data_IF_200953665185
#
_entry.id   IF_200953665185
#
_cell.length_a   1.000
_cell.length_b   1.000
_cell.length_c   1.000
_cell.angle_alpha   90.00
_cell.angle_beta   90.00
_cell.angle_gamma   90.00
#
_symmetry.space_group_name_H-M   'P 1'
#
loop_
_entity.id
_entity.type
_entity.pdbx_description
1 polymer ?
#
# COMPACT_ATOMS: atom_id res chain seq x y z
N UNK A 1 -3.45 -16.27 8.48
CA UNK A 1 -3.09 -14.68 7.86
C UNK A 1 -1.99 -13.94 8.42
N UNK A 2 -2.76 -13.75 10.30
CA UNK A 2 -2.04 -12.49 11.01
C UNK A 2 -0.56 -13.31 10.60
N UNK A 3 -0.62 -14.79 11.29
CA UNK A 3 1.27 -15.62 11.66
C UNK A 3 1.75 -15.35 9.80
N UNK A 4 0.82 -15.59 8.67
CA UNK A 4 1.77 -15.13 7.83
C UNK A 4 2.04 -13.73 7.01
N UNK A 5 2.10 -12.59 8.08
CA UNK A 5 1.52 -11.17 7.97
C UNK A 5 2.86 -11.21 8.68
N UNK A 6 3.11 -11.40 9.90
CA UNK A 6 4.48 -11.14 10.96
C UNK A 6 5.30 -11.70 9.96
N UNK A 7 5.80 -13.23 9.65
CA UNK A 7 6.57 -13.70 8.97
C UNK A 7 7.27 -13.00 8.02
N UNK A 8 6.38 -12.54 7.36
CA UNK A 8 6.74 -11.71 6.09
C UNK A 8 7.53 -10.22 6.51
N UNK A 9 6.50 -9.51 7.54
CA UNK A 9 7.31 -8.18 7.78
C UNK A 9 8.52 -8.52 8.41
N UNK A 10 8.63 -8.93 9.27
CA UNK A 10 10.03 -9.74 9.49
C UNK A 10 11.16 -10.31 8.87
N UNK A 11 10.89 -10.87 7.91
CA UNK A 11 11.85 -11.22 6.88
C UNK A 11 12.39 -10.30 6.07
N UNK A 12 11.27 -9.38 5.87
CA UNK A 12 11.58 -7.90 5.15
C UNK A 12 12.28 -6.72 5.93
N UNK A 13 11.83 -6.94 6.95
CA UNK A 13 12.32 -5.93 8.12
C UNK A 13 13.60 -6.35 8.28
N UNK A 14 14.34 -7.30 8.63
CA UNK A 14 15.65 -7.63 8.73
C UNK A 14 16.33 -7.44 7.40
N UNK A 15 15.83 -7.74 6.58
CA UNK A 15 16.65 -7.86 4.97
C UNK A 15 16.64 -6.41 4.43
N UNK A 16 15.54 -5.76 4.91
CA UNK A 16 15.62 -4.10 4.29
C UNK A 16 15.43 -3.27 5.16
N UNK A 17 15.63 -3.41 6.35
CA UNK A 17 15.17 -2.16 7.28
C UNK A 17 13.58 -1.17 7.02
N UNK A 18 12.84 -2.43 6.50
CA UNK A 18 11.54 -1.46 6.54
C UNK A 18 10.66 -0.71 7.62
N UNK A 19 9.70 0.17 7.60
CA UNK A 19 9.11 1.04 8.25
C UNK A 19 8.42 0.47 9.70
N UNK A 20 8.02 0.39 10.91
CA UNK A 20 7.13 -0.33 11.68
C UNK A 20 5.96 0.43 11.21
N UNK A 21 5.51 1.01 10.32
CA UNK A 21 3.90 1.65 10.46
C UNK A 21 3.56 0.65 9.43
N UNK A 22 2.51 0.38 9.22
CA UNK A 22 1.82 -0.66 8.42
C UNK A 22 0.69 -0.28 8.11
N UNK A 23 -0.02 0.21 6.89
CA UNK A 23 -1.42 0.45 6.49
C UNK A 23 -2.34 -0.29 5.96
N UNK A 24 -3.59 -0.96 6.19
CA UNK A 24 -4.06 -2.01 6.13
C UNK A 24 -5.76 -1.11 5.72
N UNK A 25 -6.29 -1.75 4.49
CA UNK A 25 -7.84 -0.68 4.11
C UNK A 25 -8.31 -0.56 5.36
N UNK A 26 -8.63 0.16 5.55
CA UNK A 26 -9.29 0.76 6.90
C UNK A 26 -11.50 -0.19 7.02
N UNK A 27 -11.75 -0.99 6.11
CA UNK A 27 -13.10 -1.01 5.77
C UNK A 27 -12.32 -2.86 6.75
N UNK A 28 -11.35 -3.52 6.53
CA UNK A 28 -11.05 -4.35 7.57
C UNK A 28 -10.58 -4.46 9.18
N UNK A 29 -11.11 -3.53 9.60
CA UNK A 29 -11.06 -3.11 10.84
C UNK A 29 -10.90 -4.74 11.20
N UNK A 30 -11.22 -5.86 11.36
CA UNK A 30 -11.29 -7.19 12.37
C UNK A 30 -9.40 -7.62 11.92
N UNK A 31 -9.06 -8.11 10.93
CA UNK A 31 -7.67 -8.13 10.66
C UNK A 31 -6.84 -6.85 11.39
N UNK A 32 -7.05 -5.79 11.15
CA UNK A 32 -6.38 -4.54 12.03
C UNK A 32 -6.16 -4.75 13.34
N UNK A 33 -7.31 -5.25 14.06
CA UNK A 33 -7.56 -5.57 15.62
C UNK A 33 -6.93 -7.02 16.16
N UNK A 34 -7.30 -7.85 15.26
CA UNK A 34 -6.35 -8.77 15.05
C UNK A 34 -4.97 -8.58 15.34
N UNK A 35 -4.46 -8.06 14.28
CA UNK A 35 -2.98 -7.51 13.80
C UNK A 35 -2.08 -7.05 15.37
N UNK A 36 -3.19 -6.35 16.19
CA UNK A 36 -2.58 -5.10 17.02
C UNK A 36 -2.93 -6.07 18.24
N UNK A 37 -3.77 -7.41 18.39
CA UNK A 37 -3.55 -8.01 19.35
C UNK A 37 -2.30 -8.91 19.39
N UNK A 38 -1.22 -9.42 17.90
CA UNK A 38 -0.48 -9.92 17.55
C UNK A 38 0.86 -9.18 18.26
N UNK A 39 0.65 -7.92 18.00
CA UNK A 39 2.34 -7.50 17.74
C UNK A 39 3.08 -7.45 19.01
N UNK A 40 2.32 -7.98 20.63
CA UNK A 40 3.09 -8.26 21.83
C UNK A 40 4.04 -9.49 21.40
N UNK A 41 3.45 -10.53 20.75
CA UNK A 41 4.30 -11.85 20.92
C UNK A 41 5.40 -11.88 20.66
N UNK A 42 5.89 -11.13 19.80
CA UNK A 42 7.62 -11.70 19.53
C UNK A 42 8.62 -10.13 19.75
N UNK A 43 7.64 -9.20 20.98
CA UNK A 43 8.81 -8.24 21.18
C UNK A 43 8.96 -7.13 20.08
N UNK A 44 8.42 -7.46 19.14
CA UNK A 44 8.21 -5.83 18.11
C UNK A 44 7.55 -5.84 17.99
N UNK A 45 6.85 -4.12 17.65
CA UNK A 45 5.62 -3.62 17.62
C UNK A 45 5.39 -2.72 16.49
N UNK A 46 4.93 -2.99 15.53
CA UNK A 46 4.54 -2.56 14.70
C UNK A 46 3.19 -2.04 14.44
N UNK A 47 2.91 -0.57 14.01
CA UNK A 47 1.99 0.18 13.92
C UNK A 47 1.18 0.23 12.56
N UNK A 48 0.10 -0.86 12.89
CA UNK A 48 -0.73 -0.80 12.66
C UNK A 48 -2.26 0.05 11.94
N UNK A 49 -2.47 0.41 10.89
CA UNK A 49 -3.13 1.96 10.81
C UNK A 49 -4.18 1.51 9.71
N UNK A 50 -5.17 1.94 10.17
CA UNK A 50 -6.75 2.04 8.93
C UNK A 50 -6.45 3.28 8.22
N UNK A 51 -6.00 2.51 6.56
CA UNK A 51 -5.69 3.56 5.22
C UNK A 51 -7.28 4.55 5.54
N UNK A 52 -6.51 5.89 5.29
CA UNK A 52 -7.13 6.81 5.12
C UNK A 52 -7.37 6.73 3.68
N UNK A 53 -9.48 6.98 3.56
CA UNK A 53 -10.15 6.67 2.54
C UNK A 53 -10.70 7.61 1.72
N UNK A 54 -10.71 8.87 2.27
CA UNK A 54 -11.73 10.02 1.73
C UNK A 54 -11.13 11.03 0.60
N UNK A 55 -10.10 10.68 0.31
CA UNK A 55 -9.34 10.49 -0.92
C UNK A 55 -9.81 10.19 -2.24
N UNK A 56 -9.85 10.57 -2.95
CA UNK A 56 -10.72 10.11 -3.73
C UNK A 56 -9.89 9.39 -5.05
N UNK A 57 -10.36 8.31 -5.58
CA UNK A 57 -9.31 7.07 -6.21
C UNK A 57 -8.68 8.30 -7.52
N UNK A 58 -9.16 9.25 -8.76
CA UNK A 58 -8.52 10.25 -9.36
C UNK A 58 -7.38 10.64 -8.56
N UNK A 59 -7.75 11.37 -7.76
CA UNK A 59 -6.57 12.28 -6.79
C UNK A 59 -5.60 11.34 -6.88
N UNK A 60 -5.80 10.35 -5.80
CA UNK A 60 -4.30 9.21 -5.70
C UNK A 60 -4.13 8.59 -6.87
N UNK A 61 -4.61 8.65 -7.85
CA UNK A 61 -3.53 8.20 -9.45
C UNK A 61 -2.98 8.97 -9.96
N UNK A 62 -3.71 10.48 -9.75
CA UNK A 62 -2.71 12.12 -10.40
C UNK A 62 -1.54 11.71 -9.86
N UNK A 63 -1.64 12.08 -8.02
CA UNK A 63 -0.76 12.25 -7.17
C UNK A 63 0.41 10.77 -7.70
N UNK A 64 0.07 9.35 -7.49
CA UNK A 64 1.71 8.27 -8.59
C UNK A 64 1.81 8.84 -9.70
N UNK A 65 0.86 9.39 -10.61
CA UNK A 65 1.49 9.34 -12.12
C UNK A 65 2.57 10.72 -12.29
N UNK A 66 2.47 11.41 -11.30
CA UNK A 66 3.10 12.77 -11.18
C UNK A 66 4.43 12.61 -10.41
N UNK A 67 4.36 11.71 -9.39
CA UNK A 67 5.37 10.92 -8.52
C UNK A 67 6.32 10.02 -9.28
N UNK A 68 5.76 9.54 -10.46
CA UNK A 68 6.49 8.72 -10.96
C UNK A 68 6.82 9.22 -12.63
N UNK A 69 6.18 9.99 -12.77
CA UNK A 69 7.00 11.42 -13.40
C UNK A 69 8.13 12.06 -13.34
N UNK A 70 8.19 12.44 -12.18
CA UNK A 70 9.63 13.64 -11.25
C UNK A 70 10.41 12.32 -10.56
N UNK A 71 10.33 11.03 -11.36
CA UNK A 71 11.52 9.89 -10.52
C UNK A 71 11.26 9.96 -8.82
N UNK A 72 10.40 10.17 -7.74
CA UNK A 72 9.71 10.01 -7.15
C UNK A 72 9.37 8.85 -6.59
N UNK A 73 8.87 8.09 -7.72
CA UNK A 73 8.51 6.48 -7.50
C UNK A 73 9.09 5.80 -8.25
N UNK A 74 10.33 4.91 -7.83
CA UNK A 74 10.51 3.35 -8.58
C UNK A 74 10.20 2.20 -7.78
N UNK A 75 10.10 1.37 -8.79
CA UNK A 75 9.44 0.03 -8.62
C UNK A 75 11.07 -0.86 -8.79
N UNK A 76 11.03 -1.67 -7.78
CA UNK A 76 12.12 -2.73 -8.48
C UNK A 76 11.83 -3.46 -9.50
N UNK A 77 12.58 -4.16 -10.27
CA UNK A 77 12.40 -4.89 -10.92
C UNK A 77 11.44 -6.24 -10.67
N UNK A 78 12.23 -6.57 -9.62
CA UNK A 78 11.18 -7.85 -9.03
C UNK A 78 10.21 -8.09 -8.43
N UNK A 79 9.38 -7.15 -8.28
CA UNK A 79 8.11 -6.31 -7.66
C UNK A 79 7.30 -6.65 -9.23
N UNK A 80 7.24 -8.07 -9.63
CA UNK A 80 6.49 -8.43 -10.90
C UNK A 80 5.07 -8.17 -10.88
N UNK A 81 4.30 -8.44 -10.09
CA UNK A 81 2.96 -8.56 -10.00
C UNK A 81 2.39 -6.76 -10.07
N UNK A 82 3.22 -6.03 -8.95
CA UNK A 82 3.22 -4.61 -9.29
C UNK A 82 3.29 -3.98 -10.53
N UNK A 83 4.27 -4.18 -11.14
CA UNK A 83 4.73 -3.59 -12.46
C UNK A 83 3.61 -4.45 -13.84
N UNK A 84 3.04 -5.60 -13.62
CA UNK A 84 2.04 -6.22 -13.92
C UNK A 84 0.99 -5.34 -13.95
N UNK A 85 0.45 -5.14 -12.56
CA UNK A 85 -0.98 -4.14 -13.10
C UNK A 85 -0.76 -2.96 -12.91
N UNK A 86 0.50 -2.04 -12.88
CA UNK A 86 0.75 -0.63 -13.21
C UNK A 86 0.67 -0.67 -15.36
N UNK A 87 1.34 -1.76 -15.24
CA UNK A 87 0.76 -1.91 -17.25
C UNK A 87 -0.67 -2.04 -17.63
N UNK A 88 -1.35 -2.67 -16.97
CA UNK A 88 -2.62 -3.42 -17.43
C UNK A 88 -3.44 -2.45 -16.31
N UNK A 89 -3.42 -1.36 -15.88
CA UNK A 89 -4.16 -0.26 -14.86
C UNK A 89 -4.93 0.40 -15.84
N UNK A 90 -6.07 0.21 -16.24
CA UNK A 90 -6.74 0.61 -17.19
C UNK A 90 -8.24 1.45 -16.80
N UNK A 91 -8.64 2.70 -17.40
CA UNK A 91 -9.90 3.32 -17.41
C UNK A 91 -11.07 2.73 -17.97
N UNK A 92 -12.18 2.69 -17.31
CA UNK A 92 -13.70 2.42 -17.80
C UNK A 92 -13.81 3.55 -18.69
N UNK A 93 -13.85 2.72 -19.78
CA UNK A 93 -14.72 3.28 -20.76
C UNK A 93 -16.32 4.39 -20.10
N UNK A 94 -16.50 5.49 -20.40
CA UNK A 94 -17.32 6.34 -20.41
C UNK A 94 -17.38 6.89 -18.85
N UNK A 95 -16.57 6.62 -18.06
CA UNK A 95 -16.32 6.85 -16.65
C UNK A 95 -14.65 7.37 -16.51
N UNK A 96 -14.65 8.20 -15.54
CA UNK A 96 -13.18 8.57 -15.29
C UNK A 96 -12.95 7.94 -13.59
N UNK A 97 -13.26 6.65 -13.98
CA UNK A 97 -12.45 5.73 -13.05
C UNK A 97 -11.96 4.63 -13.31
N UNK A 98 -10.90 4.27 -12.77
CA UNK A 98 -10.16 2.90 -13.63
C UNK A 98 -10.52 1.91 -13.14
N UNK A 99 -10.78 0.59 -13.97
CA UNK A 99 -11.44 -0.76 -14.07
C UNK A 99 -10.96 -1.25 -12.38
N UNK A 100 -12.41 -1.95 -12.02
CA UNK A 100 -12.06 -2.39 -10.94
C UNK A 100 -11.84 -4.03 -11.00
N UNK A 101 -10.58 -3.96 -11.08
CA UNK A 101 -9.76 -5.45 -11.39
C UNK A 101 -8.18 -4.82 -11.54
N UNK A 102 -7.28 -5.92 -10.93
CA UNK A 102 -6.14 -5.95 -11.16
C UNK A 102 -5.31 -4.68 -10.58
N UNK A 103 -5.88 -4.27 -9.23
CA UNK A 103 -5.68 -3.00 -9.09
C UNK A 103 -5.11 -3.00 -7.57
N UNK A 104 -5.00 -4.14 -6.69
CA UNK A 104 -4.33 -4.71 -5.80
C UNK A 104 -3.31 -4.19 -4.72
N UNK A 105 -2.55 -4.36 -5.52
CA UNK A 105 -1.04 -3.66 -5.28
C UNK A 105 -1.09 -2.17 -5.41
N UNK A 106 -1.31 -1.94 -6.39
CA UNK A 106 -1.65 -0.56 -6.44
C UNK A 106 -2.53 0.30 -5.18
N UNK A 107 -3.28 -0.44 -5.16
CA UNK A 107 -4.38 0.52 -4.09
C UNK A 107 -3.49 0.62 -2.83
N UNK A 108 -2.51 -0.78 -2.32
CA UNK A 108 -2.14 -0.66 -1.30
C UNK A 108 -1.03 0.02 -1.76
N UNK A 109 -0.10 0.60 -2.31
CA UNK A 109 1.17 1.54 -2.16
C UNK A 109 0.17 3.04 -2.39
N UNK A 110 -1.02 3.10 -2.44
CA UNK A 110 -1.24 4.91 -2.71
C UNK A 110 -1.78 4.74 -1.08
N UNK A 111 -1.96 3.55 -0.51
CA UNK A 111 -2.70 3.57 1.05
C UNK A 111 -1.14 3.78 1.88
N UNK A 112 -0.22 3.36 1.55
CA UNK A 112 1.12 3.46 2.19
C UNK A 112 1.62 5.35 2.13
N UNK A 113 1.51 5.79 0.44
CA UNK A 113 1.68 6.90 0.06
C UNK A 113 1.11 7.61 0.46
N UNK A 114 -0.15 7.91 0.50
CA UNK A 114 -1.01 9.07 0.84
C UNK A 114 -0.54 10.23 2.44
N UNK A 115 -0.16 9.50 3.91
CA UNK A 115 -0.06 10.31 4.85
C UNK A 115 1.20 11.16 4.65
N UNK A 116 1.69 11.17 3.18
CA UNK A 116 3.03 11.23 3.22
C UNK A 116 3.46 12.33 2.04
N UNK A 117 2.18 12.40 1.17
CA UNK A 117 1.75 13.10 -0.42
C UNK A 117 2.28 14.69 -0.02
N UNK A 118 2.36 15.72 1.41
CA UNK A 118 2.91 16.76 1.27
C UNK A 118 4.57 16.85 1.07
N UNK A 119 5.08 15.54 1.64
CA UNK A 119 6.48 15.08 1.99
C UNK A 119 6.76 14.85 0.52
N UNK A 120 6.33 14.05 -0.30
CA UNK A 120 7.19 13.90 -1.50
C UNK A 120 6.40 15.18 -2.70
N UNK A 121 5.81 15.95 -2.32
CA UNK A 121 5.70 17.26 -3.17
C UNK A 121 4.89 16.55 -4.23
#
# INVERSE_FOLDING_TARGET
VIIRLYDFLERNRKDWGLSRDVFIDSADQSTIMEAKKFKTKKGIVYNFIGAYKKTQIIDRIHFQRGWIANFKYLVCGSCKNHLAELESYSWQEDKYLPEDSHDHTINAVQYAFLPFKSKIG
#
